data_IF_020922131520
#
_entry.id   IF_020922131520
#
_cell.length_a   1.000
_cell.length_b   1.000
_cell.length_c   1.000
_cell.angle_alpha   90.00
_cell.angle_beta   90.00
_cell.angle_gamma   90.00
#
_symmetry.space_group_name_H-M   'P 1'
#
loop_
_entity.id
_entity.type
_entity.pdbx_description
1 polymer ?
#
# COMPACT_ATOMS: atom_id res chain seq x y z
N UNK A 1 -48.40 -33.49 -12.23
CA UNK A 1 -46.81 -33.47 -12.66
C UNK A 1 -46.26 -34.04 -14.17
N UNK A 2 -46.24 -32.51 -14.47
CA UNK A 2 -46.04 -32.85 -15.98
C UNK A 2 -44.06 -32.63 -15.96
N UNK A 3 -43.32 -33.52 -16.12
CA UNK A 3 -42.34 -33.19 -16.66
C UNK A 3 -42.05 -32.74 -18.16
N UNK A 4 -41.29 -32.15 -18.53
CA UNK A 4 -40.40 -31.70 -19.69
C UNK A 4 -39.85 -31.83 -19.79
N UNK A 5 -39.01 -32.66 -20.96
CA UNK A 5 -37.76 -33.28 -21.58
C UNK A 5 -37.29 -32.48 -22.25
N UNK A 6 -36.15 -31.90 -22.25
CA UNK A 6 -35.44 -31.00 -22.92
C UNK A 6 -34.08 -31.72 -23.33
N UNK A 7 -33.92 -31.71 -25.11
CA UNK A 7 -32.51 -32.39 -25.40
C UNK A 7 -31.91 -31.69 -25.80
N UNK A 8 -30.67 -31.39 -25.54
CA UNK A 8 -29.46 -30.86 -25.73
C UNK A 8 -28.46 -31.60 -27.08
N UNK A 9 -28.06 -31.30 -27.78
CA UNK A 9 -27.00 -31.80 -29.27
C UNK A 9 -25.66 -31.31 -29.25
N UNK A 10 -24.92 -31.83 -28.34
CA UNK A 10 -23.20 -31.59 -28.24
C UNK A 10 -22.79 -32.48 -29.42
N UNK A 11 -21.65 -31.83 -29.84
CA UNK A 11 -20.84 -32.56 -30.97
C UNK A 11 -19.97 -33.77 -30.41
N UNK A 12 -20.41 -34.57 -29.60
CA UNK A 12 -19.81 -35.28 -28.71
C UNK A 12 -21.07 -36.71 -28.21
N UNK A 13 -22.59 -36.58 -28.33
CA UNK A 13 -23.29 -37.48 -27.88
C UNK A 13 -24.47 -36.56 -27.10
N UNK A 14 -25.51 -36.99 -26.93
CA UNK A 14 -26.89 -36.90 -26.36
C UNK A 14 -26.70 -36.99 -24.79
N UNK A 15 -26.73 -35.77 -24.18
CA UNK A 15 -27.16 -35.91 -23.02
C UNK A 15 -28.52 -35.68 -21.69
N UNK A 16 -29.25 -36.38 -21.93
CA UNK A 16 -30.33 -35.89 -21.09
C UNK A 16 -29.87 -35.78 -19.46
N UNK A 17 -31.23 -34.93 -18.81
CA UNK A 17 -30.88 -34.20 -17.34
C UNK A 17 -32.55 -34.29 -17.04
N UNK A 18 -32.43 -35.07 -16.08
CA UNK A 18 -34.16 -34.68 -15.37
C UNK A 18 -34.11 -33.42 -14.49
N UNK A 19 -34.93 -32.50 -14.60
CA UNK A 19 -35.08 -31.58 -14.00
C UNK A 19 -36.37 -31.91 -13.16
N UNK A 20 -36.30 -32.21 -11.93
CA UNK A 20 -37.90 -32.28 -11.02
C UNK A 20 -38.14 -30.75 -10.68
N UNK A 21 -39.49 -30.41 -10.92
CA UNK A 21 -39.52 -28.79 -10.70
C UNK A 21 -40.76 -29.32 -9.06
N UNK A 22 -40.43 -28.77 -7.79
CA UNK A 22 -41.13 -28.87 -6.68
C UNK A 22 -41.94 -27.72 -7.20
N UNK A 23 -43.65 -27.62 -6.83
CA UNK A 23 -44.88 -26.89 -6.61
C UNK A 23 -44.48 -26.46 -6.10
N UNK A 24 -44.73 -24.48 -6.07
CA UNK A 24 -45.00 -23.25 -5.15
C UNK A 24 -46.22 -23.57 -4.42
N UNK A 25 -46.46 -23.44 -3.39
CA UNK A 25 -47.78 -23.55 -2.48
C UNK A 25 -48.01 -21.86 -2.05
N UNK A 26 -48.82 -21.51 -2.55
CA UNK A 26 -49.33 -20.31 -2.34
C UNK A 26 -50.38 -20.43 -1.07
N UNK A 27 -50.11 -19.24 -0.07
CA UNK A 27 -51.33 -19.22 1.01
C UNK A 27 -51.32 -19.10 2.68
N UNK A 28 -51.30 -17.21 2.68
CA UNK A 28 -52.05 -17.18 3.88
C UNK A 28 -51.62 -17.66 5.45
N UNK A 29 -51.33 -16.28 6.04
CA UNK A 29 -52.18 -16.13 7.23
C UNK A 29 -52.06 -17.06 8.65
N UNK A 30 -52.14 -17.42 9.72
CA UNK A 30 -52.16 -16.85 10.81
C UNK A 30 -51.34 -17.12 12.14
N UNK A 31 -51.61 -15.89 13.17
CA UNK A 31 -50.96 -15.12 14.06
C UNK A 31 -50.68 -16.70 15.13
N UNK A 32 -49.95 -16.73 15.99
CA UNK A 32 -49.84 -16.30 17.50
C UNK A 32 -48.97 -18.19 17.97
N UNK A 33 -47.85 -18.06 18.55
CA UNK A 33 -48.19 -18.83 20.03
C UNK A 33 -46.62 -18.47 20.40
N UNK A 34 -46.45 -18.11 21.38
CA UNK A 34 -45.64 -18.05 22.48
C UNK A 34 -44.72 -19.31 22.87
N UNK A 35 -43.85 -19.80 22.89
CA UNK A 35 -43.16 -21.22 23.95
C UNK A 35 -41.47 -20.59 24.20
N UNK A 36 -41.61 -20.51 25.38
CA UNK A 36 -40.73 -20.37 26.45
C UNK A 36 -39.68 -21.28 26.40
N UNK A 37 -38.66 -21.52 26.28
CA UNK A 37 -37.48 -22.60 27.09
C UNK A 37 -35.92 -22.18 26.97
N UNK A 38 -34.74 -22.94 28.08
CA UNK A 38 -34.49 -22.35 28.79
C UNK A 38 -32.86 -21.97 28.62
N UNK A 39 -32.23 -21.00 29.13
CA UNK A 39 -31.22 -20.98 29.41
C UNK A 39 -30.27 -22.08 29.20
N UNK A 40 -28.67 -22.01 28.94
CA UNK A 40 -27.47 -22.01 29.59
C UNK A 40 -26.76 -21.01 29.98
N UNK A 41 -26.50 -20.86 31.41
CA UNK A 41 -25.65 -19.80 32.21
C UNK A 41 -24.55 -20.51 32.29
N UNK A 42 -23.27 -19.64 31.46
CA UNK A 42 -21.97 -20.28 32.18
C UNK A 42 -21.92 -19.46 32.59
N UNK A 43 -21.46 -19.31 34.14
CA UNK A 43 -21.23 -18.55 35.28
C UNK A 43 -19.36 -18.48 35.23
N UNK A 44 -18.68 -17.39 34.97
CA UNK A 44 -17.20 -17.45 35.39
C UNK A 44 -17.20 -16.64 36.31
N UNK A 45 -17.02 -17.49 37.68
CA UNK A 45 -16.28 -16.80 38.76
C UNK A 45 -14.75 -16.12 38.47
N UNK A 46 -15.02 -14.63 38.91
CA UNK A 46 -14.09 -14.20 39.21
C UNK A 46 -13.37 -14.85 40.61
N UNK A 47 -11.93 -14.79 40.58
CA UNK A 47 -11.53 -14.65 41.76
C UNK A 47 -10.41 -13.90 42.11
N UNK A 48 -10.39 -13.02 43.10
CA UNK A 48 -9.69 -11.65 43.01
C UNK A 48 -8.07 -11.94 44.00
N UNK A 49 -7.31 -11.09 43.31
CA UNK A 49 -6.20 -10.64 44.36
C UNK A 49 -5.16 -11.30 45.01
N UNK A 50 -3.90 -11.31 44.16
CA UNK A 50 -2.55 -11.12 45.12
C UNK A 50 -1.75 -9.85 44.34
N UNK A 51 -1.27 -9.02 45.17
CA UNK A 51 0.02 -8.22 45.15
C UNK A 51 0.98 -7.95 44.39
N UNK A 52 0.81 -6.50 43.88
CA UNK A 52 1.79 -5.68 43.01
C UNK A 52 3.23 -6.02 44.29
N UNK A 53 4.26 -6.00 43.30
CA UNK A 53 5.42 -6.15 44.12
C UNK A 53 6.00 -5.37 42.70
N UNK A 54 6.48 -3.89 43.69
CA UNK A 54 6.90 -2.77 42.97
C UNK A 54 8.43 -3.10 42.14
N UNK A 55 8.03 -3.18 40.79
CA UNK A 55 9.22 -2.79 39.98
C UNK A 55 9.87 -1.39 39.56
N UNK A 56 10.94 -0.80 39.92
CA UNK A 56 11.33 0.10 39.72
C UNK A 56 11.09 0.63 38.19
N UNK A 57 11.27 2.03 37.75
CA UNK A 57 11.78 1.84 36.15
C UNK A 57 13.07 2.02 35.82
N UNK A 58 13.51 1.79 35.06
CA UNK A 58 15.12 1.64 34.26
C UNK A 58 14.54 3.06 33.49
N UNK A 59 15.75 3.93 33.88
CA UNK A 59 16.04 4.98 33.13
C UNK A 59 16.78 5.28 32.08
N UNK A 60 16.10 5.77 30.96
CA UNK A 60 16.75 5.96 30.01
C UNK A 60 17.60 6.94 29.55
N UNK A 61 19.00 6.62 29.69
CA UNK A 61 20.24 7.57 29.82
C UNK A 61 20.35 8.05 28.49
N UNK A 62 20.43 9.06 27.68
CA UNK A 62 20.84 9.74 26.61
C UNK A 62 21.53 9.23 26.08
N UNK A 63 21.66 9.12 24.45
CA UNK A 63 22.91 8.47 23.59
C UNK A 63 23.12 9.64 22.96
N UNK A 64 24.48 9.92 23.07
CA UNK A 64 25.77 10.77 22.18
C UNK A 64 25.03 9.85 21.19
N UNK A 65 25.35 11.31 19.71
CA UNK A 65 25.38 10.94 18.36
C UNK A 65 26.56 10.81 18.14
N UNK A 66 27.56 10.01 17.37
CA UNK A 66 28.49 9.35 16.62
C UNK A 66 28.22 10.13 15.50
N UNK A 67 28.99 11.05 15.15
CA UNK A 67 29.63 10.84 13.73
C UNK A 67 30.79 10.31 13.65
N UNK A 68 30.76 9.32 12.65
CA UNK A 68 31.94 8.65 12.19
C UNK A 68 31.63 8.11 11.05
N UNK A 69 32.78 8.92 10.31
CA UNK A 69 33.35 7.81 8.85
C UNK A 69 34.09 7.00 9.08
N UNK A 70 33.46 5.67 8.57
CA UNK A 70 34.09 4.61 8.82
C UNK A 70 34.24 3.44 7.36
N UNK A 71 35.27 3.00 6.63
CA UNK A 71 35.94 2.47 6.09
C UNK A 71 34.71 1.34 5.25
N UNK A 72 34.52 1.02 4.39
CA UNK A 72 33.44 -0.17 3.96
C UNK A 72 34.01 -1.66 3.73
N UNK A 73 33.73 -2.43 4.50
CA UNK A 73 34.09 -3.84 4.40
C UNK A 73 32.92 -4.54 3.81
N UNK A 74 33.06 -5.07 2.82
CA UNK A 74 31.77 -5.91 2.38
C UNK A 74 31.39 -7.02 3.35
N UNK A 75 30.63 -6.87 4.06
CA UNK A 75 29.68 -7.68 4.96
C UNK A 75 29.41 -9.05 3.92
N UNK A 76 29.76 -10.38 4.33
CA UNK A 76 29.53 -11.23 3.76
C UNK A 76 28.21 -11.81 3.96
N UNK A 77 26.70 -12.71 2.91
CA UNK A 77 26.01 -12.79 2.87
C UNK A 77 25.54 -13.90 4.24
N UNK A 78 24.66 -13.49 5.03
CA UNK A 78 24.46 -14.47 6.33
C UNK A 78 23.63 -13.32 7.62
N UNK A 79 23.87 -12.10 7.51
CA UNK A 79 23.40 -11.35 8.42
C UNK A 79 22.28 -10.84 8.51
N UNK A 80 21.31 -11.26 9.10
CA UNK A 80 20.16 -11.10 9.15
C UNK A 80 19.69 -9.56 9.64
N UNK A 81 19.97 -8.28 8.81
CA UNK A 81 20.03 -6.88 9.35
C UNK A 81 18.96 -6.35 9.20
N UNK A 82 17.95 -6.12 10.14
CA UNK A 82 16.56 -5.45 10.39
C UNK A 82 17.27 -4.07 9.82
N UNK A 83 16.25 -3.53 9.31
CA UNK A 83 16.28 -2.03 8.80
C UNK A 83 17.17 -1.35 10.08
N UNK A 84 17.89 -0.63 9.64
CA UNK A 84 18.95 0.08 10.85
C UNK A 84 19.10 -0.01 11.77
N UNK A 85 17.89 -1.15 12.42
CA UNK A 85 18.01 -0.74 13.93
C UNK A 85 18.95 -2.23 14.66
N UNK A 86 20.43 -2.07 14.34
CA UNK A 86 21.10 -3.24 14.30
C UNK A 86 20.96 -3.27 15.49
N UNK A 87 20.58 -4.63 16.03
CA UNK A 87 20.62 -5.19 17.85
C UNK A 87 22.04 -5.74 17.07
N UNK A 88 23.55 -5.23 18.00
CA UNK A 88 24.30 -5.63 17.68
C UNK A 88 24.94 -6.99 17.78
N UNK A 89 24.85 -7.75 16.93
CA UNK A 89 24.90 -9.26 16.70
C UNK A 89 26.56 -9.43 17.46
N UNK A 90 26.57 -10.05 18.44
CA UNK A 90 27.44 -10.50 19.25
C UNK A 90 28.26 -11.45 18.48
N UNK A 91 29.80 -10.84 17.71
CA UNK A 91 30.54 -11.76 16.98
C UNK A 91 30.72 -12.83 17.95
N UNK A 92 30.39 -14.18 16.99
CA UNK A 92 31.25 -15.50 18.08
C UNK A 92 32.87 -15.71 18.37
N UNK A 93 32.73 -15.77 19.79
CA UNK A 93 34.41 -16.25 20.05
C UNK A 93 34.60 -17.23 18.40
N UNK A 94 36.47 -16.51 17.85
CA UNK A 94 37.17 -17.43 16.73
C UNK A 94 37.13 -18.64 17.06
N UNK A 95 37.25 -19.14 18.13
CA UNK A 95 37.65 -20.71 18.49
C UNK A 95 36.47 -20.99 18.33
N UNK A 96 35.19 -21.38 18.87
CA UNK A 96 34.29 -21.26 18.59
C UNK A 96 33.27 -21.67 16.80
N UNK A 97 33.91 -20.92 16.30
CA UNK A 97 33.39 -20.49 14.94
C UNK A 97 33.92 -21.60 14.26
N UNK A 98 35.67 -21.88 14.43
CA UNK A 98 36.25 -23.20 13.81
C UNK A 98 35.96 -24.63 14.31
N UNK A 99 35.61 -24.99 15.44
CA UNK A 99 34.96 -26.06 16.00
C UNK A 99 33.84 -26.31 15.13
N UNK A 100 32.78 -25.38 14.65
CA UNK A 100 31.41 -25.71 13.99
C UNK A 100 32.16 -25.79 12.50
N UNK A 101 32.89 -25.10 11.86
CA UNK A 101 33.69 -25.52 10.63
C UNK A 101 34.14 -26.70 10.58
N UNK A 102 34.75 -27.31 11.62
CA UNK A 102 35.88 -28.29 11.61
C UNK A 102 34.33 -29.74 11.43
N UNK A 103 33.23 -29.26 12.45
CA UNK A 103 32.46 -30.18 12.25
C UNK A 103 31.71 -30.71 10.86
N UNK A 104 31.39 -29.43 10.67
CA UNK A 104 30.64 -28.95 9.31
C UNK A 104 31.17 -30.24 7.98
N UNK A 105 32.91 -29.71 7.84
CA UNK A 105 33.42 -30.71 7.15
C UNK A 105 33.53 -31.83 7.14
N UNK A 106 33.64 -32.63 8.85
CA UNK A 106 33.20 -33.92 8.82
C UNK A 106 32.50 -34.50 8.50
N UNK A 107 31.16 -33.97 8.32
CA UNK A 107 29.30 -34.15 7.72
C UNK A 107 29.24 -34.06 6.60
N UNK A 108 30.52 -33.63 5.67
CA UNK A 108 30.13 -32.93 4.08
C UNK A 108 29.17 -32.10 4.20
N UNK A 109 29.42 -30.74 5.61
CA UNK A 109 28.40 -30.13 5.14
C UNK A 109 29.44 -28.76 5.23
N UNK A 110 30.52 -28.44 4.01
CA UNK A 110 30.94 -27.48 4.11
C UNK A 110 30.51 -26.36 3.26
N UNK A 111 29.34 -26.82 2.43
CA UNK A 111 28.78 -25.64 1.60
C UNK A 111 27.95 -25.12 2.29
N UNK A 112 27.35 -25.50 3.67
CA UNK A 112 26.14 -25.34 4.89
C UNK A 112 26.46 -23.90 5.04
N UNK A 113 26.61 -22.58 4.98
CA UNK A 113 26.85 -21.55 5.63
C UNK A 113 26.50 -21.79 6.89
N UNK A 114 24.86 -22.02 7.00
CA UNK A 114 24.17 -21.95 8.04
C UNK A 114 24.65 -22.48 9.05
N UNK A 115 25.95 -23.74 9.17
CA UNK A 115 26.50 -24.20 10.72
C UNK A 115 27.61 -23.47 11.04
N UNK A 116 28.17 -22.12 10.21
CA UNK A 116 29.00 -21.41 10.62
C UNK A 116 28.65 -20.56 11.90
N UNK A 117 27.51 -20.44 11.86
CA UNK A 117 26.68 -19.67 13.07
C UNK A 117 25.51 -20.42 13.42
N UNK A 118 25.41 -20.89 14.89
CA UNK A 118 24.08 -21.21 15.50
C UNK A 118 23.58 -20.30 16.69
N UNK A 119 23.70 -18.80 16.49
CA UNK A 119 23.00 -18.58 16.96
C UNK A 119 21.84 -17.80 16.65
N UNK A 120 20.75 -18.67 15.98
CA UNK A 120 19.75 -18.69 15.72
C UNK A 120 18.77 -17.69 16.14
N UNK A 121 18.28 -16.91 16.19
CA UNK A 121 17.26 -16.37 16.56
C UNK A 121 15.91 -17.51 17.24
N UNK A 122 15.57 -17.96 18.42
CA UNK A 122 14.37 -18.21 18.78
C UNK A 122 12.95 -17.87 17.63
N UNK A 123 13.02 -16.52 17.66
CA UNK A 123 12.10 -15.75 16.55
C UNK A 123 12.48 -15.21 15.48
N UNK A 124 11.41 -15.52 14.42
CA UNK A 124 11.90 -14.80 13.18
C UNK A 124 11.02 -13.87 13.18
N UNK A 125 11.29 -12.78 13.39
CA UNK A 125 11.24 -11.13 13.38
C UNK A 125 12.02 -10.55 11.94
N UNK A 126 13.10 -11.02 11.40
CA UNK A 126 13.57 -10.44 10.38
C UNK A 126 12.68 -10.70 9.30
N UNK A 127 13.80 -10.45 7.81
CA UNK A 127 13.29 -10.78 6.70
C UNK A 127 13.60 -12.54 6.49
N UNK A 128 14.32 -13.12 6.87
CA UNK A 128 14.46 -14.45 6.67
C UNK A 128 13.48 -15.31 8.29
N UNK A 129 12.46 -16.77 7.52
CA UNK A 129 12.71 -16.99 6.54
C UNK A 129 11.26 -16.19 6.19
N UNK A 130 11.06 -15.99 5.05
CA UNK A 130 10.00 -14.93 3.80
C UNK A 130 8.88 -15.15 4.59
N UNK A 131 8.58 -15.94 4.31
CA UNK A 131 6.81 -17.18 4.66
C UNK A 131 6.93 -17.26 6.26
N UNK A 132 7.64 -16.58 7.12
CA UNK A 132 7.30 -16.27 8.92
C UNK A 132 7.54 -15.28 9.14
N UNK A 133 6.98 -14.67 10.68
CA UNK A 133 7.32 -13.36 11.25
C UNK A 133 6.35 -12.76 10.89
N UNK A 134 5.88 -11.50 11.76
CA UNK A 134 5.29 -10.59 11.39
C UNK A 134 4.86 -9.66 10.05
N UNK A 135 3.72 -9.76 9.60
CA UNK A 135 3.69 -9.05 7.85
C UNK A 135 3.54 -7.62 8.01
N UNK A 136 4.70 -6.78 8.50
CA UNK A 136 4.71 -5.76 8.17
C UNK A 136 5.78 -5.27 6.27
N UNK A 137 5.29 -4.12 5.99
CA UNK A 137 5.83 -3.85 4.67
C UNK A 137 7.59 -4.30 4.53
N UNK A 138 7.70 -5.07 3.36
CA UNK A 138 9.49 -5.86 3.33
C UNK A 138 10.20 -5.84 5.13
N UNK A 139 9.18 -6.72 5.67
CA UNK A 139 9.60 -6.80 7.36
C UNK A 139 10.75 -6.00 8.13
N UNK A 140 9.79 -4.47 7.57
CA UNK A 140 10.27 -3.08 8.08
C UNK A 140 9.43 -2.76 9.52
N UNK A 141 10.32 -2.43 10.47
CA UNK A 141 10.03 -1.86 12.00
C UNK A 141 8.62 -1.36 11.82
N UNK A 142 7.68 -2.83 12.98
CA UNK A 142 6.70 -1.53 13.20
C UNK A 142 6.67 -0.92 14.40
N UNK A 143 6.20 0.67 14.41
CA UNK A 143 6.37 1.44 14.96
C UNK A 143 4.68 1.66 15.66
N UNK A 144 4.50 0.92 16.85
CA UNK A 144 3.40 1.58 17.42
C UNK A 144 3.22 2.86 18.13
N UNK A 145 4.19 3.75 18.55
CA UNK A 145 4.13 4.59 19.24
C UNK A 145 4.60 5.91 17.79
N UNK A 146 3.31 6.50 17.23
CA UNK A 146 3.57 7.43 16.09
C UNK A 146 4.41 8.31 16.49
N UNK A 147 4.81 8.32 17.77
CA UNK A 147 5.65 10.08 18.23
C UNK A 147 6.96 9.75 17.54
N UNK A 148 7.60 8.11 17.12
CA UNK A 148 8.52 7.81 16.85
C UNK A 148 8.99 7.86 15.01
N UNK A 149 7.57 8.27 14.50
CA UNK A 149 7.55 7.86 13.15
C UNK A 149 8.99 8.77 12.40
N UNK A 150 8.96 10.27 12.27
CA UNK A 150 9.86 11.04 12.64
C UNK A 150 11.30 11.07 13.19
N UNK A 151 11.77 9.12 13.23
CA UNK A 151 13.21 9.39 13.45
C UNK A 151 13.13 8.75 12.11
N UNK A 152 12.21 7.85 10.94
CA UNK A 152 12.15 7.22 9.91
C UNK A 152 12.39 8.01 8.58
N UNK A 153 13.00 8.19 7.64
CA UNK A 153 13.14 8.57 5.97
C UNK A 153 11.39 8.51 5.56
N UNK A 154 10.99 7.24 6.02
CA UNK A 154 9.59 6.52 5.42
C UNK A 154 8.61 5.89 6.11
N UNK A 155 7.31 5.93 6.37
CA UNK A 155 6.51 5.39 6.92
C UNK A 155 5.25 4.98 6.08
N UNK A 156 4.86 3.63 5.86
CA UNK A 156 3.92 2.65 5.17
C UNK A 156 3.08 2.89 6.35
N UNK A 157 1.51 3.14 5.75
CA UNK A 157 0.40 3.26 6.66
C UNK A 157 -0.58 2.56 5.64
N UNK A 158 -1.54 1.55 6.18
CA UNK A 158 -2.70 0.83 5.41
C UNK A 158 -3.98 2.16 5.53
N UNK A 159 -4.62 1.88 4.68
CA UNK A 159 -6.27 2.72 4.38
C UNK A 159 -7.40 1.81 4.27
N UNK A 160 -7.49 0.78 4.97
CA UNK A 160 -8.34 -0.66 4.74
C UNK A 160 -9.51 0.38 4.35
N UNK A 161 -10.35 0.77 3.54
CA UNK A 161 -11.15 1.32 3.52
C UNK A 161 -11.68 1.44 1.77
N UNK A 162 -13.51 0.86 1.41
CA UNK A 162 -13.77 0.50 -0.09
C UNK A 162 -15.51 0.66 0.30
N UNK A 163 -15.58 1.47 0.99
CA UNK A 163 -16.93 2.19 1.33
C UNK A 163 -17.48 3.30 -0.01
N UNK A 164 -16.35 3.78 -0.57
CA UNK A 164 -16.76 4.30 -1.69
C UNK A 164 -16.86 4.12 -2.87
N UNK A 165 -16.57 2.28 -3.13
CA UNK A 165 -16.49 1.30 -4.53
C UNK A 165 -18.14 1.70 -4.93
N UNK A 166 -17.68 1.64 -6.13
CA UNK A 166 -19.19 1.47 -7.21
C UNK A 166 -19.74 -0.10 -7.65
N UNK A 167 -18.83 -1.11 -7.85
CA UNK A 167 -19.31 -2.09 -8.76
C UNK A 167 -18.40 -3.12 -7.36
N UNK A 168 -17.21 -3.26 -7.24
CA UNK A 168 -16.81 -4.50 -6.67
C UNK A 168 -16.02 -4.49 -5.33
N UNK A 169 -16.35 -4.13 -4.23
CA UNK A 169 -15.89 -4.25 -3.22
C UNK A 169 -14.22 -5.06 -2.92
N UNK A 170 -13.40 -4.52 -1.86
CA UNK A 170 -12.32 -5.73 -1.70
C UNK A 170 -11.45 -5.48 -1.35
N UNK A 171 -11.27 -3.75 -1.96
CA UNK A 171 -9.76 -2.51 -1.87
C UNK A 171 -9.22 -2.68 -0.17
N UNK A 172 -10.31 -2.66 0.58
CA UNK A 172 -10.28 -2.87 2.23
C UNK A 172 -9.02 -3.45 2.46
N UNK A 173 -8.62 -4.86 1.77
CA UNK A 173 -7.68 -6.06 2.20
C UNK A 173 -6.70 -5.48 1.25
N UNK A 174 -6.54 -4.54 0.76
CA UNK A 174 -5.40 -4.02 -0.10
C UNK A 174 -3.83 -3.88 0.57
N UNK A 175 -3.72 -3.44 1.96
CA UNK A 175 -3.12 -3.27 2.87
C UNK A 175 -2.35 -4.36 3.13
N UNK A 176 -2.99 -6.00 3.23
CA UNK A 176 -2.88 -7.03 3.96
C UNK A 176 -2.17 -7.58 2.94
N UNK A 177 -3.06 -7.61 1.47
CA UNK A 177 -2.50 -8.29 0.46
C UNK A 177 -0.74 -7.54 -0.23
N UNK A 178 -0.42 -6.50 0.12
CA UNK A 178 0.48 -5.71 -0.57
C UNK A 178 1.85 -6.17 0.49
N UNK A 179 1.61 -6.37 1.74
CA UNK A 179 2.52 -6.45 3.27
C UNK A 179 2.66 -8.15 3.00
N UNK A 180 1.38 -9.16 2.99
CA UNK A 180 1.92 -10.10 2.86
C UNK A 180 2.91 -10.59 1.54
N UNK A 181 2.98 -10.12 0.52
CA UNK A 181 3.76 -10.32 -0.36
C UNK A 181 5.00 -9.58 -0.98
N UNK A 182 4.98 -8.12 0.12
CA UNK A 182 5.86 -7.97 0.30
C UNK A 182 7.35 -8.64 0.80
N UNK A 183 7.31 -9.53 1.54
CA UNK A 183 8.01 -10.30 1.95
C UNK A 183 8.48 -10.94 1.25
N UNK A 184 8.29 -11.53 0.39
CA UNK A 184 9.32 -11.58 -1.44
C UNK A 184 10.43 -11.04 -1.72
N UNK A 185 10.15 -9.42 -1.15
CA UNK A 185 11.64 -8.34 -2.35
C UNK A 185 12.60 -8.86 -1.01
N UNK A 186 14.08 -8.67 -1.68
CA UNK A 186 15.11 -8.07 -1.06
C UNK A 186 14.98 -6.15 -1.41
N UNK A 187 15.44 -6.08 -0.13
CA UNK A 187 15.44 -4.43 -0.19
C UNK A 187 16.91 -3.60 -1.58
N UNK A 188 17.38 -4.73 -1.70
CA UNK A 188 18.61 -4.52 -2.71
C UNK A 188 18.31 -4.55 -4.39
N UNK A 189 17.75 -3.59 -5.12
CA UNK A 189 17.72 -3.61 -6.22
C UNK A 189 18.57 -3.83 -7.40
N UNK A 190 18.59 -4.59 -7.96
CA UNK A 190 20.27 -4.81 -9.11
C UNK A 190 20.55 -3.80 -9.99
N UNK A 191 18.82 -3.51 -11.11
CA UNK A 191 19.42 -2.85 -12.10
C UNK A 191 19.38 -1.21 -11.68
N UNK A 192 19.19 -0.65 -10.65
CA UNK A 192 19.32 0.50 -9.94
C UNK A 192 20.68 0.64 -9.02
N UNK A 193 21.11 -0.74 -8.51
CA UNK A 193 22.05 -0.76 -7.79
C UNK A 193 21.74 0.24 -6.11
N UNK A 194 20.88 0.04 -5.96
CA UNK A 194 20.23 0.47 -4.76
C UNK A 194 20.13 -0.76 -3.66
N UNK A 195 20.20 -0.24 -2.72
CA UNK A 195 19.99 -0.81 -1.23
C UNK A 195 19.42 -0.07 -0.51
N UNK A 196 17.81 -0.61 -0.01
CA UNK A 196 16.75 0.37 0.23
C UNK A 196 16.80 0.48 2.12
N UNK A 197 17.90 -0.59 2.71
CA UNK A 197 18.09 -0.32 3.82
C UNK A 197 19.16 -0.10 4.47
N UNK A 198 20.35 -0.08 3.50
CA UNK A 198 21.47 0.59 3.43
C UNK A 198 21.61 1.97 3.62
N UNK A 199 20.62 2.79 2.37
CA UNK A 199 20.47 4.44 2.06
C UNK A 199 19.30 5.29 2.30
N UNK A 200 18.46 4.37 3.37
CA UNK A 200 16.91 4.91 4.19
C UNK A 200 16.52 4.05 4.97
N UNK A 201 15.62 4.89 5.82
CA UNK A 201 15.06 4.13 7.09
C UNK A 201 13.83 4.03 6.80
N UNK A 202 12.85 3.08 6.71
CA UNK A 202 11.54 2.65 6.41
C UNK A 202 10.55 1.82 7.92
N UNK A 203 9.78 2.31 7.93
CA UNK A 203 8.72 2.24 9.18
C UNK A 203 7.62 1.81 8.40
N UNK A 204 7.13 0.31 9.14
CA UNK A 204 5.66 0.55 9.00
C UNK A 204 4.65 1.05 10.11
N UNK A 205 3.66 1.70 10.09
CA UNK A 205 2.83 2.13 11.62
C UNK A 205 1.21 1.20 11.42
N UNK A 206 1.19 0.28 10.94
CA UNK A 206 0.04 0.04 10.66
C UNK A 206 -1.13 0.52 9.95
N UNK A 207 -2.10 0.16 10.31
CA UNK A 207 -3.56 0.73 9.45
C UNK A 207 -4.00 1.95 10.22
N UNK A 208 -4.66 2.74 9.90
CA UNK A 208 -5.72 3.97 9.91
C UNK A 208 -7.08 2.87 10.52
N UNK A 209 -7.18 3.79 11.62
CA UNK A 209 -9.06 3.18 12.06
C UNK A 209 -10.18 4.23 11.09
N UNK A 210 -10.19 2.86 10.45
CA UNK A 210 -11.25 3.29 9.55
C UNK A 210 -12.90 3.06 9.84
N UNK A 211 -13.92 3.68 9.69
CA UNK A 211 -15.29 3.59 10.09
C UNK A 211 -16.14 2.96 9.10
N UNK A 212 -16.25 1.70 8.45
CA UNK A 212 -16.94 1.44 7.32
C UNK A 212 -18.45 2.22 7.32
N UNK A 213 -19.61 2.73 8.28
CA UNK A 213 -20.46 2.95 8.25
C UNK A 213 -20.52 4.46 8.12
N UNK A 214 -19.40 4.88 8.02
CA UNK A 214 -18.82 6.66 7.89
C UNK A 214 -17.71 7.00 7.18
N UNK A 215 -18.21 7.73 6.18
CA UNK A 215 -16.65 7.95 5.31
C UNK A 215 -16.32 9.15 5.76
N UNK A 216 -17.33 10.47 6.29
CA UNK A 216 -16.68 11.70 6.84
C UNK A 216 -15.50 11.32 7.66
N UNK A 217 -15.95 10.37 8.98
CA UNK A 217 -15.08 10.45 9.45
C UNK A 217 -13.74 9.49 9.37
N UNK A 218 -14.03 8.39 8.28
CA UNK A 218 -12.78 7.97 7.80
C UNK A 218 -11.96 8.74 7.11
N UNK A 219 -12.87 9.63 6.04
CA UNK A 219 -11.45 10.48 5.92
C UNK A 219 -10.91 11.52 6.43
N UNK A 220 -11.59 11.99 7.49
CA UNK A 220 -10.63 12.37 8.70
C UNK A 220 -9.65 12.03 9.38
N UNK A 221 -9.57 10.82 9.21
CA UNK A 221 -8.78 9.73 9.92
C UNK A 221 -7.80 9.75 8.85
N UNK A 222 -7.94 9.66 7.94
CA UNK A 222 -6.96 9.47 6.95
C UNK A 222 -5.91 10.68 6.95
N UNK A 223 -6.95 11.84 6.44
CA UNK A 223 -6.22 13.05 6.49
C UNK A 223 -5.35 13.28 7.62
N UNK A 224 -5.44 13.26 9.21
CA UNK A 224 -4.94 13.10 10.62
C UNK A 224 -4.12 11.91 10.34
N UNK A 225 -3.53 11.17 9.61
CA UNK A 225 -2.64 10.32 10.06
C UNK A 225 -1.35 10.69 8.69
N UNK A 226 -1.62 10.77 7.69
CA UNK A 226 -1.45 11.29 6.53
C UNK A 226 0.01 12.80 6.89
N UNK A 227 -1.47 13.61 7.58
CA UNK A 227 -0.50 15.15 7.94
C UNK A 227 0.34 14.73 9.03
N UNK A 228 -0.01 14.07 9.69
CA UNK A 228 0.62 13.61 11.23
C UNK A 228 2.32 12.88 10.97
N UNK A 229 2.00 11.99 9.91
CA UNK A 229 3.51 11.12 9.08
C UNK A 229 4.30 12.73 8.34
N UNK A 230 3.53 13.46 7.33
CA UNK A 230 4.38 14.38 7.04
C UNK A 230 5.26 15.71 8.10
N UNK A 231 4.34 15.78 8.33
CA UNK A 231 4.83 16.74 9.57
C UNK A 231 5.70 16.44 10.85
N UNK A 232 5.74 15.06 11.05
CA UNK A 232 6.81 14.55 11.58
C UNK A 232 8.25 14.29 10.92
N UNK A 233 8.23 14.44 9.35
CA UNK A 233 9.03 14.72 8.76
C UNK A 233 9.84 13.29 7.32
N UNK A 234 8.74 12.64 8.00
CA UNK A 234 9.02 11.27 7.14
C UNK A 234 8.07 11.50 5.67
N UNK A 235 8.14 10.83 4.52
CA UNK A 235 7.94 10.72 3.80
C UNK A 235 6.66 9.28 4.21
N UNK A 236 5.26 9.74 3.42
CA UNK A 236 4.00 9.08 4.05
C UNK A 236 4.33 8.24 2.61
N UNK A 237 3.84 6.81 2.53
CA UNK A 237 3.58 5.67 1.53
C UNK A 237 2.38 5.18 1.89
N UNK A 238 0.33 5.78 1.41
CA UNK A 238 -0.55 5.00 1.62
C UNK A 238 -0.85 3.93 0.73
N UNK A 239 -1.43 2.45 1.14
CA UNK A 239 -1.54 1.61 1.07
C UNK A 239 -2.65 1.23 1.14
N UNK A 240 -3.82 1.68 -0.21
CA UNK A 240 -5.35 1.81 -0.27
C UNK A 240 -6.21 0.99 -0.30
N UNK A 241 -7.22 1.25 0.32
CA UNK A 241 -8.27 0.97 -0.53
C UNK A 241 -8.62 1.51 -1.63
N UNK A 242 -10.04 1.87 -1.73
CA UNK A 242 -10.75 1.89 -3.10
C UNK A 242 -10.11 3.58 -3.34
N UNK A 243 -10.44 3.72 -4.56
CA UNK A 243 -9.42 5.43 -5.04
C UNK A 243 -10.47 6.66 -4.00
N UNK A 244 -11.62 6.80 -3.24
CA UNK A 244 -11.78 7.52 -2.93
C UNK A 244 -11.17 8.32 -1.73
N UNK A 245 -10.30 7.41 -1.09
CA UNK A 245 -9.06 7.51 -0.37
C UNK A 245 -8.30 8.89 -0.85
N UNK A 246 -7.93 9.29 -2.02
CA UNK A 246 -6.82 10.01 -2.61
C UNK A 246 -7.52 11.30 -2.44
N UNK A 247 -8.70 12.15 -2.19
CA UNK A 247 -8.98 13.45 -1.74
C UNK A 247 -8.47 13.41 0.28
N UNK A 248 -8.52 12.32 1.16
CA UNK A 248 -8.05 12.76 2.02
C UNK A 248 -6.83 12.20 2.03
N UNK A 249 -6.07 12.04 1.39
CA UNK A 249 -4.52 11.59 1.42
C UNK A 249 -4.00 13.26 1.06
N UNK A 250 -4.49 13.74 -0.17
CA UNK A 250 -3.84 14.83 -0.35
C UNK A 250 -4.27 15.78 0.62
N UNK A 251 -5.71 16.01 1.24
CA UNK A 251 -6.16 16.43 2.24
C UNK A 251 -5.14 16.76 3.43
N UNK A 252 -4.87 15.82 3.57
CA UNK A 252 -3.83 15.66 5.11
C UNK A 252 -2.65 15.91 4.39
N UNK A 253 -1.68 15.85 3.20
CA UNK A 253 -0.39 16.30 3.23
C UNK A 253 -0.73 18.11 3.14
N UNK A 254 -1.58 18.45 2.18
CA UNK A 254 -1.91 20.17 2.38
C UNK A 254 -2.63 20.97 3.61
N UNK A 255 -2.50 19.93 4.65
CA UNK A 255 -3.01 20.77 5.84
C UNK A 255 -1.79 21.03 6.64
N UNK A 256 -0.85 20.51 6.23
CA UNK A 256 0.57 20.69 7.16
C UNK A 256 1.29 21.32 6.41
N UNK A 257 1.33 22.08 5.20
CA UNK A 257 1.67 22.92 4.16
C UNK A 257 1.02 24.06 3.37
N UNK A 258 1.52 25.54 3.48
CA UNK A 258 0.74 26.75 2.87
C UNK A 258 1.51 26.15 0.98
N UNK A 259 2.71 25.91 0.94
CA UNK A 259 2.92 25.37 -0.20
C UNK A 259 1.97 24.62 -1.25
N UNK A 260 2.28 24.99 -2.84
CA UNK A 260 1.61 25.00 -3.84
C UNK A 260 1.76 22.93 -4.24
N UNK A 261 0.73 22.64 -4.23
CA UNK A 261 1.00 21.02 -4.15
C UNK A 261 0.79 19.94 -5.56
N UNK A 262 1.38 20.05 -6.90
CA UNK A 262 0.66 19.41 -7.96
C UNK A 262 0.36 17.43 -7.85
N UNK A 263 -0.37 16.60 -8.65
CA UNK A 263 -0.86 15.54 -8.45
C UNK A 263 -0.25 14.61 -9.89
N UNK A 264 0.76 13.80 -9.53
CA UNK A 264 0.66 12.85 -10.62
C UNK A 264 -0.40 11.84 -10.54
N UNK A 265 -1.18 11.85 -11.38
CA UNK A 265 -1.98 10.24 -10.72
C UNK A 265 -2.40 9.47 -12.05
N UNK A 266 -1.90 8.29 -12.01
CA UNK A 266 -2.10 6.96 -13.22
C UNK A 266 -3.06 6.51 -12.71
N UNK A 267 -4.28 6.01 -13.79
CA UNK A 267 -4.98 5.74 -13.91
C UNK A 267 -5.99 5.38 -15.09
N UNK A 268 -6.70 4.23 -15.14
CA UNK A 268 -8.08 4.44 -16.60
C UNK A 268 -8.60 5.72 -16.22
N UNK A 269 -9.10 6.04 -14.77
CA UNK A 269 -10.39 6.42 -14.91
C UNK A 269 -10.12 8.22 -14.70
N UNK A 270 -11.22 8.82 -14.68
CA UNK A 270 -10.71 10.39 -14.52
C UNK A 270 -10.81 10.59 -13.06
N UNK A 271 -11.48 9.54 -12.08
CA UNK A 271 -11.68 10.19 -10.73
C UNK A 271 -12.37 11.95 -9.99
N UNK A 272 -12.89 12.39 -11.48
CA UNK A 272 -12.84 13.86 -11.64
C UNK A 272 -14.35 14.01 -11.23
N UNK A 273 -15.60 13.10 -11.29
CA UNK A 273 -16.74 13.69 -11.07
C UNK A 273 -17.32 14.44 -10.03
N UNK A 274 -17.81 15.23 -10.09
CA UNK A 274 -18.55 16.20 -8.93
C UNK A 274 -19.31 15.19 -7.85
N UNK A 275 -19.96 14.29 -8.58
CA UNK A 275 -21.02 13.32 -7.72
C UNK A 275 -20.79 12.28 -8.42
N UNK A 276 -21.09 10.91 -8.44
CA UNK A 276 -21.70 9.37 -8.61
C UNK A 276 -22.97 9.31 -7.32
N UNK A 277 -23.04 8.44 -7.26
CA UNK A 277 -23.85 7.71 -6.61
C UNK A 277 -24.07 8.52 -5.03
N UNK A 278 -22.74 9.11 -4.61
CA UNK A 278 -22.58 10.46 -3.84
C UNK A 278 -21.40 11.23 -3.86
N UNK A 279 -21.56 12.01 -2.85
CA UNK A 279 -20.05 13.04 -3.21
C UNK A 279 -18.85 12.30 -3.18
N UNK A 280 -18.86 11.30 -2.07
CA UNK A 280 -17.40 11.15 -1.73
C UNK A 280 -16.89 9.31 -2.06
N UNK A 281 -17.31 9.23 -3.27
CA UNK A 281 -16.85 7.82 -4.56
C UNK A 281 -15.98 8.03 -4.72
N UNK A 282 -15.10 6.91 -5.33
CA UNK A 282 -13.85 6.35 -5.90
C UNK A 282 -13.60 7.23 -7.20
N UNK A 283 -14.94 8.13 -7.76
CA UNK A 283 -15.07 8.63 -9.02
C UNK A 283 -14.66 9.84 -8.95
N UNK A 284 -14.51 10.35 -7.70
CA UNK A 284 -14.59 11.91 -7.12
C UNK A 284 -13.89 12.47 -6.07
N UNK A 285 -12.78 11.50 -6.33
CA UNK A 285 -11.81 12.08 -5.27
C UNK A 285 -10.79 13.55 -5.91
N UNK A 286 -10.30 13.59 -6.93
CA UNK A 286 -10.03 14.62 -7.66
C UNK A 286 -10.69 15.86 -8.28
N UNK A 287 -12.16 15.78 -7.71
CA UNK A 287 -13.38 16.80 -7.88
C UNK A 287 -12.98 17.71 -6.33
N UNK A 288 -12.75 16.99 -5.58
CA UNK A 288 -12.97 17.68 -3.92
C UNK A 288 -11.10 17.99 -3.75
N UNK A 289 -10.26 17.12 -4.08
CA UNK A 289 -8.67 17.60 -3.78
C UNK A 289 -8.56 19.03 -4.71
N UNK A 290 -8.72 19.18 -5.85
CA UNK A 290 -8.43 20.10 -6.59
C UNK A 290 -9.53 21.25 -6.41
N UNK A 291 -10.18 21.02 -5.62
CA UNK A 291 -10.83 22.36 -4.31
C UNK A 291 -9.78 23.00 -3.57
N UNK A 292 -9.27 22.23 -3.05
CA UNK A 292 -8.06 22.51 -1.50
C UNK A 292 -7.45 24.06 -2.21
N UNK A 293 -7.21 24.97 -1.35
CA UNK A 293 -6.61 25.81 -2.23
C UNK A 293 -5.29 26.11 -2.53
N UNK A 294 -4.17 25.12 -2.02
CA UNK A 294 -2.73 25.19 -2.50
C UNK A 294 -2.79 23.82 -3.18
N UNK A 295 -3.54 23.12 -3.68
CA UNK A 295 -3.53 22.08 -4.90
C UNK A 295 -4.52 22.40 -6.16
N UNK A 296 -4.08 23.44 -6.91
CA UNK A 296 -5.07 23.81 -7.91
C UNK A 296 -5.25 22.46 -9.13
N UNK A 297 -6.06 22.72 -9.72
CA UNK A 297 -6.52 21.87 -10.69
C UNK A 297 -5.67 21.88 -12.05
N UNK A 298 -5.00 23.13 -12.20
CA UNK A 298 -3.95 22.97 -13.38
C UNK A 298 -2.51 22.15 -13.16
N UNK A 299 -2.53 21.69 -11.69
CA UNK A 299 -1.11 20.97 -11.51
C UNK A 299 -1.42 19.59 -11.05
N UNK A 300 -2.55 18.81 -11.75
CA UNK A 300 -3.65 18.06 -11.66
C UNK A 300 -3.28 17.11 -13.10
N UNK A 301 -1.76 16.34 -13.18
CA UNK A 301 -1.74 15.42 -14.66
C UNK A 301 -1.87 13.96 -14.26
N UNK A 302 -2.89 13.53 -15.06
CA UNK A 302 -3.65 12.32 -14.90
C UNK A 302 -2.90 11.61 -16.25
N UNK A 303 -2.82 10.20 -16.02
CA UNK A 303 -2.20 9.31 -17.16
C UNK A 303 -2.20 7.90 -17.14
N UNK A 304 -3.34 7.65 -18.32
CA UNK A 304 -3.41 6.73 -18.53
C UNK A 304 -4.66 6.78 -19.06
N UNK A 305 -5.74 7.53 -18.55
CA UNK A 305 -6.99 7.62 -18.87
C UNK A 305 -7.26 7.02 -20.34
N UNK A 306 -8.59 6.42 -20.31
CA UNK A 306 -9.39 6.19 -21.65
C UNK A 306 -10.27 4.96 -21.35
N UNK A 307 -10.79 4.12 -22.37
CA UNK A 307 -11.26 3.14 -22.28
C UNK A 307 -12.95 3.68 -22.57
N UNK A 308 -13.81 3.00 -22.01
CA UNK A 308 -15.49 2.71 -22.08
C UNK A 308 -15.47 2.93 -20.20
N UNK A 309 -14.97 3.34 -19.12
CA UNK A 309 -15.24 2.80 -18.08
C UNK A 309 -14.91 4.47 -17.67
N UNK A 310 -14.40 5.80 -18.15
CA UNK A 310 -14.58 7.56 -18.42
C UNK A 310 -15.90 7.63 -18.32
N UNK A 311 -16.97 8.13 -17.72
CA UNK A 311 -18.13 8.67 -17.86
C UNK A 311 -17.66 9.51 -18.59
N UNK A 312 -19.40 9.69 -19.57
CA UNK A 312 -18.90 11.63 -19.74
C UNK A 312 -19.42 12.60 -19.07
N UNK A 313 -19.87 12.70 -18.17
CA UNK A 313 -20.21 13.60 -16.70
C UNK A 313 -18.96 14.03 -16.16
N UNK A 314 -17.70 13.26 -16.36
CA UNK A 314 -16.40 14.03 -15.97
C UNK A 314 -15.45 14.82 -16.80
N UNK A 315 -15.93 14.97 -17.98
CA UNK A 315 -15.39 15.50 -19.11
C UNK A 315 -15.62 17.12 -19.27
N UNK A 316 -16.78 17.58 -18.68
CA UNK A 316 -16.99 19.29 -18.59
C UNK A 316 -16.20 19.41 -17.54
N UNK A 317 -16.08 18.75 -16.28
CA UNK A 317 -15.48 19.28 -14.83
C UNK A 317 -13.86 19.40 -15.25
N UNK A 318 -13.03 18.22 -16.25
CA UNK A 318 -11.70 18.64 -16.48
C UNK A 318 -11.25 20.02 -17.90
N UNK A 319 -12.58 20.12 -18.37
CA UNK A 319 -12.55 21.21 -19.05
C UNK A 319 -12.32 22.47 -18.36
N UNK A 320 -13.62 22.54 -17.31
CA UNK A 320 -13.91 23.23 -16.54
C UNK A 320 -12.36 23.70 -15.54
N UNK A 321 -11.88 22.88 -14.97
CA UNK A 321 -10.76 22.71 -13.92
C UNK A 321 -9.08 23.11 -14.62
N UNK A 322 -9.21 22.84 -15.95
CA UNK A 322 -7.73 22.88 -17.05
C UNK A 322 -6.84 21.51 -16.51
N UNK A 323 -7.91 21.01 -15.96
CA UNK A 323 -6.51 19.33 -15.95
C UNK A 323 -5.86 18.41 -16.92
N UNK A 324 -4.76 18.33 -16.60
CA UNK A 324 -3.82 17.29 -18.13
C UNK A 324 -3.97 16.37 -17.72
N UNK A 325 -5.11 15.77 -19.02
CA UNK A 325 -4.91 14.32 -19.19
C UNK A 325 -4.09 14.11 -20.40
N UNK A 326 -3.04 13.06 -20.12
CA UNK A 326 -2.84 12.02 -21.00
C UNK A 326 -3.32 10.77 -21.05
N UNK A 327 -3.96 10.44 -22.43
CA UNK A 327 -4.38 9.30 -22.64
C UNK A 327 -3.32 8.35 -23.05
N UNK A 328 -4.31 6.65 -23.35
CA UNK A 328 -3.65 5.74 -23.67
C UNK A 328 -2.75 5.79 -24.98
N UNK A 329 -3.69 6.26 -26.00
CA UNK A 329 -3.30 6.43 -27.25
C UNK A 329 -2.39 8.10 -27.12
N UNK A 330 -2.41 9.26 -26.34
CA UNK A 330 -1.44 9.86 -26.69
C UNK A 330 0.17 9.43 -25.78
N UNK A 331 0.02 8.37 -24.84
CA UNK A 331 1.16 7.61 -24.63
C UNK A 331 2.20 6.72 -25.92
N UNK A 332 0.98 6.01 -26.74
CA UNK A 332 1.46 5.34 -27.93
C UNK A 332 2.01 6.27 -29.02
N UNK A 333 1.35 7.33 -29.11
CA UNK A 333 2.22 8.20 -30.01
C UNK A 333 3.55 8.85 -29.30
N UNK A 334 3.36 9.51 -28.29
CA UNK A 334 4.56 10.43 -27.77
C UNK A 334 5.51 9.58 -27.04
N UNK A 335 5.54 8.38 -26.67
CA UNK A 335 6.33 7.39 -26.09
C UNK A 335 6.47 8.39 -24.40
N UNK A 336 6.74 7.11 -23.59
CA UNK A 336 7.16 7.34 -22.44
C UNK A 336 8.15 8.49 -21.73
N UNK A 337 9.00 8.76 -22.23
CA UNK A 337 10.17 10.09 -22.49
C UNK A 337 9.12 11.44 -22.00
N UNK A 338 8.45 11.72 -23.33
CA UNK A 338 7.98 12.88 -23.73
C UNK A 338 6.76 12.77 -22.41
N UNK A 339 5.77 11.73 -22.79
CA UNK A 339 4.56 12.02 -21.31
C UNK A 339 5.01 12.04 -20.04
N UNK A 340 6.26 11.53 -19.53
CA UNK A 340 6.53 11.97 -18.26
C UNK A 340 7.30 13.77 -18.33
N UNK A 341 8.25 13.75 -19.35
CA UNK A 341 8.21 15.59 -19.41
C UNK A 341 6.85 16.29 -19.24
N UNK A 342 6.57 15.89 -20.46
CA UNK A 342 4.86 16.70 -19.87
C UNK A 342 4.27 16.72 -18.30
N UNK A 343 4.03 15.26 -18.14
CA UNK A 343 3.60 15.06 -16.71
C UNK A 343 4.20 15.92 -15.62
N UNK A 344 5.40 16.20 -15.97
CA UNK A 344 6.39 16.57 -14.50
C UNK A 344 6.52 18.11 -15.17
N UNK A 345 6.36 19.01 -16.64
CA UNK A 345 6.10 20.33 -16.56
C UNK A 345 4.92 21.05 -15.75
N UNK A 346 3.72 20.08 -16.17
CA UNK A 346 2.59 20.53 -15.62
C UNK A 346 2.15 20.39 -14.15
N UNK A 347 2.87 19.04 -13.50
CA UNK A 347 2.62 18.67 -11.99
C UNK A 347 3.39 19.63 -11.37
N UNK A 348 4.91 20.13 -11.70
CA UNK A 348 5.79 21.19 -11.07
C UNK A 348 5.75 22.56 -11.36
N UNK A 349 4.81 23.02 -12.50
CA UNK A 349 4.56 24.37 -12.73
C UNK A 349 3.95 24.86 -11.43
N UNK A 350 4.83 25.87 -11.22
CA UNK A 350 4.54 26.89 -10.39
C UNK A 350 4.08 25.85 -8.71
N UNK A 351 4.68 24.65 -8.70
CA UNK A 351 4.39 23.97 -7.34
C UNK A 351 5.47 23.64 -6.34
N UNK A 352 5.62 23.37 -5.28
CA UNK A 352 6.85 23.31 -4.16
C UNK A 352 7.21 21.91 -4.16
N UNK A 353 6.12 21.06 -4.35
CA UNK A 353 5.39 19.83 -3.94
C UNK A 353 4.82 18.89 -5.42
N UNK A 354 5.03 17.58 -5.28
CA UNK A 354 4.10 16.53 -6.09
C UNK A 354 3.40 15.49 -5.15
N UNK A 355 2.52 14.83 -5.51
CA UNK A 355 1.88 14.02 -4.89
C UNK A 355 1.75 12.60 -6.05
N UNK A 356 2.11 11.38 -5.47
CA UNK A 356 1.99 10.59 -6.96
C UNK A 356 0.79 9.77 -5.95
N UNK A 357 -0.52 9.86 -6.70
CA UNK A 357 -1.07 8.75 -6.74
C UNK A 357 -1.72 7.75 -8.12
N UNK A 358 -1.28 6.47 -7.16
CA UNK A 358 -0.91 5.10 -8.13
C UNK A 358 -2.65 4.21 -8.11
N UNK A 359 -3.80 4.40 -9.38
CA UNK A 359 -4.31 3.39 -9.37
C UNK A 359 -3.62 2.32 -10.11
N UNK A 360 -4.04 0.92 -9.22
CA UNK A 360 -3.59 -0.04 -9.73
C UNK A 360 -4.12 -0.82 -10.97
N UNK A 361 -5.33 -0.19 -11.57
CA UNK A 361 -5.83 -0.34 -12.84
C UNK A 361 -5.36 0.69 -13.95
N UNK A 362 -4.94 1.51 -14.00
CA UNK A 362 -3.98 2.41 -14.76
C UNK A 362 -3.24 1.00 -15.73
N UNK A 363 -3.14 0.07 -14.74
CA UNK A 363 -2.08 -1.11 -15.71
C UNK A 363 -3.13 -2.25 -16.36
N UNK A 364 -3.15 -2.86 -17.64
CA UNK A 364 -3.76 -3.51 -18.01
C UNK A 364 -4.37 -4.86 -17.49
N UNK A 365 -6.07 -4.97 -17.46
CA UNK A 365 -6.36 -6.02 -16.70
C UNK A 365 -5.71 -7.50 -16.60
N UNK A 366 -4.66 -8.01 -17.55
CA UNK A 366 -4.21 -9.03 -17.99
C UNK A 366 -3.17 -9.28 -17.22
N UNK A 367 -2.76 -8.25 -16.51
CA UNK A 367 -1.58 -8.17 -15.54
C UNK A 367 -1.81 -7.57 -14.03
N UNK A 368 -2.76 -7.68 -14.00
CA UNK A 368 -3.64 -6.91 -12.98
C UNK A 368 -5.09 -6.87 -12.30
N UNK A 369 -5.29 -8.43 -12.56
CA UNK A 369 -6.90 -8.64 -12.12
C UNK A 369 -7.66 -8.51 -10.94
N UNK A 370 -6.78 -8.33 -10.13
CA UNK A 370 -7.15 -7.68 -8.65
C UNK A 370 -7.52 -6.35 -8.52
N UNK A 371 -8.36 -5.95 -9.13
CA UNK A 371 -9.02 -5.00 -8.66
C UNK A 371 -10.53 -4.69 -9.39
N UNK A 372 -10.94 -3.68 -8.67
CA UNK A 372 -12.68 -3.47 -8.59
C UNK A 372 -13.09 -3.59 -10.13
N UNK A 373 -12.09 -2.71 -10.64
CA UNK A 373 -12.71 -1.61 -12.14
C UNK A 373 -11.55 -2.45 -13.17
N UNK A 374 -11.68 -3.80 -13.22
CA UNK A 374 -10.26 -4.22 -14.48
C UNK A 374 -10.89 -3.55 -15.96
N UNK A 375 -10.07 -2.96 -16.87
CA UNK A 375 -10.27 -3.21 -18.19
C UNK A 375 -8.74 -3.20 -18.93
N UNK A 376 -9.25 -3.65 -19.90
CA UNK A 376 -8.61 -4.16 -21.11
C UNK A 376 -7.59 -2.52 -21.75
N UNK A 377 -6.16 -2.72 -22.07
CA UNK A 377 -6.00 -1.63 -22.85
C UNK A 377 -5.22 -0.45 -22.02
N UNK A 378 -4.78 -0.90 -20.93
CA UNK A 378 -3.83 -0.28 -20.09
C UNK A 378 -2.85 0.19 -20.32
N UNK A 379 -1.71 0.24 -19.33
CA UNK A 379 -0.63 0.12 -19.52
C UNK A 379 0.23 -0.99 -19.58
N UNK A 380 1.20 -1.73 -19.99
CA UNK A 380 2.06 -2.53 -19.50
C UNK A 380 2.86 -2.60 -18.28
N UNK A 381 2.78 -3.69 -17.47
CA UNK A 381 4.14 -3.59 -16.43
C UNK A 381 5.06 -2.49 -16.23
N UNK A 382 5.79 -3.05 -17.54
CA UNK A 382 7.36 -2.25 -17.89
C UNK A 382 7.24 -0.67 -18.16
N UNK A 383 5.77 -0.43 -18.73
CA UNK A 383 5.90 0.94 -19.14
C UNK A 383 5.46 1.93 -17.91
N UNK A 384 4.74 0.88 -17.08
CA UNK A 384 4.08 1.67 -15.91
C UNK A 384 5.27 1.60 -14.59
N UNK A 385 6.54 0.89 -14.72
CA UNK A 385 7.69 1.24 -13.97
C UNK A 385 8.49 1.90 -14.40
N UNK A 386 8.53 2.37 -16.49
CA UNK A 386 9.26 2.71 -16.31
C UNK A 386 8.84 4.49 -16.15
N UNK A 387 7.07 5.11 -16.28
CA UNK A 387 6.62 5.89 -16.29
C UNK A 387 7.11 6.60 -14.60
N UNK A 388 6.76 5.66 -13.09
CA UNK A 388 7.23 6.36 -12.40
C UNK A 388 8.31 5.93 -12.06
N UNK A 389 9.28 5.54 -12.37
CA UNK A 389 10.94 5.94 -12.56
C UNK A 389 11.19 7.33 -12.80
N UNK A 390 10.84 7.75 -14.16
CA UNK A 390 10.97 8.81 -14.64
C UNK A 390 10.11 9.76 -14.02
N UNK A 391 8.99 10.00 -13.42
CA UNK A 391 8.33 10.88 -12.81
C UNK A 391 8.61 11.07 -11.15
N UNK A 392 9.05 10.10 -10.44
CA UNK A 392 9.93 9.96 -9.21
C UNK A 392 11.34 10.27 -8.97
N UNK A 393 12.13 10.20 -9.95
CA UNK A 393 13.51 10.92 -10.10
C UNK A 393 13.62 12.31 -9.48
N UNK A 394 12.47 13.40 -9.80
CA UNK A 394 12.45 14.99 -9.41
C UNK A 394 11.84 14.86 -8.09
N UNK A 395 11.72 14.08 -7.06
CA UNK A 395 11.38 13.70 -6.02
C UNK A 395 9.46 13.76 -5.53
N UNK A 396 9.26 13.73 -4.55
CA UNK A 396 7.65 13.51 -4.70
C UNK A 396 7.80 13.57 -2.64
N UNK A 397 6.65 14.15 -2.49
CA UNK A 397 6.30 14.51 -1.12
C UNK A 397 5.56 13.41 -0.30
N UNK A 398 4.63 12.97 -0.57
CA UNK A 398 4.10 10.95 -0.67
C UNK A 398 3.48 10.83 -1.82
N UNK A 399 2.91 9.61 -1.55
CA UNK A 399 2.16 8.25 -2.38
C UNK A 399 1.57 7.56 -1.93
N UNK A 400 0.96 7.18 -2.60
CA UNK A 400 -0.72 6.06 -2.38
C UNK A 400 -0.66 5.14 -3.57
N UNK A 401 -1.09 4.27 -3.29
CA UNK A 401 -1.23 2.89 -4.25
C UNK A 401 -2.62 2.41 -4.03
N UNK A 402 -3.21 2.55 -4.70
CA UNK A 402 -5.08 2.49 -4.71
C UNK A 402 -5.37 1.26 -5.39
N UNK A 403 -6.97 0.99 -5.15
CA UNK A 403 -7.55 -0.12 -5.85
C UNK A 403 -7.00 -1.86 -6.13
N UNK A 404 -6.16 -1.74 -4.97
CA UNK A 404 -5.85 -3.64 -5.01
C UNK A 404 -6.88 -3.81 -4.19
N UNK A 405 -7.42 -5.04 -4.70
CA UNK A 405 -8.56 -5.78 -4.48
C UNK A 405 -7.96 -7.63 -4.51
N UNK A 406 -7.49 -8.08 -3.27
CA UNK A 406 -6.90 -9.28 -2.97
C UNK A 406 -7.92 -10.68 -3.70
N UNK A 407 -8.95 -10.01 -3.34
CA UNK A 407 -10.01 -10.92 -3.01
C UNK A 407 -10.48 -11.77 -4.65
N UNK A 408 -10.13 -10.38 -5.54
CA UNK A 408 -10.04 -10.81 -6.87
C UNK A 408 -8.97 -11.22 -7.58
N UNK A 409 -7.75 -11.40 -6.74
CA UNK A 409 -6.38 -11.44 -7.05
C UNK A 409 -6.30 -13.00 -7.72
N UNK A 410 -4.87 -13.01 -8.19
CA UNK A 410 -4.76 -14.35 -8.73
C UNK A 410 -3.38 -14.12 -8.38
N UNK A 411 -2.89 -15.42 -7.60
CA UNK A 411 -1.23 -15.79 -6.99
C UNK A 411 -0.51 -14.51 -5.96
N UNK A 412 -1.28 -13.53 -6.14
CA UNK A 412 -0.98 -12.42 -5.59
C UNK A 412 -0.12 -11.68 -6.55
N UNK A 413 -0.45 -11.50 -8.24
CA UNK A 413 0.24 -10.56 -8.63
C UNK A 413 -0.11 -9.20 -8.81
N UNK A 414 -1.43 -8.63 -8.72
CA UNK A 414 -1.85 -7.46 -8.32
C UNK A 414 -1.08 -7.02 -7.58
N UNK A 415 -1.34 -6.84 -5.90
CA UNK A 415 -0.13 -7.14 -4.99
C UNK A 415 0.85 -6.90 -5.33
N UNK A 416 1.42 -7.94 -6.14
CA UNK A 416 3.00 -7.88 -6.18
C UNK A 416 3.40 -6.52 -7.34
N UNK A 417 2.57 -6.52 -7.67
CA UNK A 417 2.93 -4.89 -8.95
C UNK A 417 2.65 -3.78 -8.48
N UNK A 418 1.82 -3.67 -7.25
CA UNK A 418 1.72 -2.72 -6.32
C UNK A 418 2.57 -2.32 -5.70
N UNK A 419 3.53 -3.39 -5.09
CA UNK A 419 4.66 -3.88 -4.54
C UNK A 419 6.07 -3.32 -5.06
N UNK A 420 6.06 -3.78 -6.36
CA UNK A 420 6.73 -3.03 -7.23
C UNK A 420 6.64 -1.55 -7.43
N UNK A 421 5.18 -0.91 -7.75
CA UNK A 421 5.68 0.31 -7.87
C UNK A 421 5.85 1.13 -6.71
N UNK A 422 5.86 0.53 -5.51
CA UNK A 422 6.22 1.62 -4.17
C UNK A 422 7.82 1.86 -4.13
N UNK A 423 8.51 -0.02 -4.54
CA UNK A 423 9.61 0.25 -4.22
C UNK A 423 10.53 0.65 -4.99
N UNK A 424 10.44 0.64 -6.39
CA UNK A 424 10.60 1.50 -7.58
C UNK A 424 10.71 2.96 -7.45
N UNK A 425 9.26 3.52 -6.91
CA UNK A 425 9.45 4.79 -7.21
C UNK A 425 10.92 5.23 -5.67
N UNK A 426 10.40 4.12 -4.53
CA UNK A 426 11.68 4.39 -3.53
C UNK A 426 13.33 4.26 -3.84
N UNK A 427 13.20 3.55 -4.72
CA UNK A 427 14.80 3.44 -5.16
C UNK A 427 15.01 4.25 -6.57
N UNK A 428 14.46 4.71 -7.33
CA UNK A 428 14.59 6.04 -7.78
C UNK A 428 14.96 7.04 -7.11
N UNK A 429 14.04 7.26 -5.98
CA UNK A 429 14.30 8.49 -5.17
C UNK A 429 15.55 8.56 -4.36
N UNK A 430 16.43 7.84 -3.68
CA UNK A 430 17.11 7.39 -3.51
C UNK A 430 18.40 7.51 -4.27
N UNK A 431 18.15 6.99 -5.72
CA UNK A 431 19.45 6.83 -6.38
C UNK A 431 19.36 8.12 -6.86
N UNK A 432 18.93 9.44 -6.66
CA UNK A 432 18.71 10.80 -7.10
C UNK A 432 18.90 11.24 -6.18
N UNK A 433 18.84 11.00 -4.42
CA UNK A 433 19.14 11.92 -3.43
C UNK A 433 17.58 12.78 -3.18
N UNK A 434 16.87 12.27 -3.50
CA UNK A 434 15.56 12.55 -3.42
C UNK A 434 14.98 12.25 -1.92
N UNK A 435 15.14 11.01 -1.59
CA UNK A 435 14.26 10.73 -0.38
C UNK A 435 15.00 10.88 0.83
N UNK A 436 15.58 10.80 1.92
CA UNK A 436 15.91 10.61 3.16
C UNK A 436 17.12 12.09 3.04
N UNK A 437 17.25 12.92 1.92
CA UNK A 437 17.78 14.05 2.28
C UNK A 437 16.94 15.28 1.75
N UNK A 438 15.87 15.22 1.70
CA UNK A 438 14.53 16.46 1.71
C UNK A 438 13.56 15.82 2.11
N UNK A 439 13.37 16.04 3.34
CA UNK A 439 11.97 16.69 3.80
C UNK A 439 11.56 17.19 3.57
N UNK A 440 10.03 16.73 3.81
CA UNK A 440 8.61 16.89 3.03
C UNK A 440 8.88 18.65 3.39
N UNK A 441 8.12 19.87 2.99
CA UNK A 441 7.65 20.97 3.19
C UNK A 441 6.66 21.28 3.67
N UNK A 442 7.27 21.15 5.41
CA UNK A 442 5.92 21.49 6.11
C UNK A 442 6.80 22.88 6.92
N UNK A 443 5.49 23.80 6.72
CA UNK A 443 5.55 24.64 7.36
C UNK A 443 4.37 25.44 7.67
N UNK A 444 3.57 24.59 8.32
CA UNK A 444 2.59 24.76 9.39
C UNK A 444 2.75 23.68 10.48
N UNK A 445 2.34 23.62 11.57
CA UNK A 445 1.72 22.70 12.57
C UNK A 445 1.12 21.57 12.32
N UNK A 446 1.19 20.49 12.31
CA UNK A 446 0.23 19.74 12.53
C UNK A 446 -1.20 19.89 13.45
N UNK A 447 -2.46 19.60 13.01
CA UNK A 447 -3.33 20.06 14.10
C UNK A 447 -4.40 18.96 13.67
N UNK A 448 -4.92 18.17 14.36
CA UNK A 448 -6.40 17.19 14.10
C UNK A 448 -7.07 18.16 13.22
N UNK A 449 -8.08 17.40 12.22
CA UNK A 449 -9.33 18.19 12.00
C UNK A 449 -10.38 17.76 12.64
#
# INVERSE_FOLDING_TARGET
GSSRFCRFRTRQGEVGVHLLIAPRSSGALHRGMRSVLPGFGVVWRAQSQASLAARRPICCTSRPRLHGHGNHHHAGFGKTVGWRAAEREAELPTTRRQAEIERAKKLGLEAASSIQDRDISMMSRGELPHFAGINTFMKAPYVEDMKNVGLYDAAVVGAPFDGGTTYRPGTRFGPQGIRKISALYSPYNYEMAVDLREQMTLCDVGDIFTIPANIEKTFDQISNAVGYIAASGAFPIVLGGDHSIGFPTVRGMASVTSKRIGIIHFDRHADIQEKDMDERMHTTPYFHATAIPNVPPTNLVQIGIGGWQVPREAVPNMRARQTNIVTMNDIEHLGLEKVAEMALDAAWKDADAVWLSFDIDSIDCAFVPGTGWPEPGGLLPREALKLVGLVAKEGLCGMEVVEVSPPYDHADITSLMALRIIVDTLGTMVAHGKLGAHKPIIDKPWKPL
#
